data_IF_710803815841
#
_entry.id   IF_710803815841
#
_cell.length_a   1.000
_cell.length_b   1.000
_cell.length_c   1.000
_cell.angle_alpha   90.00
_cell.angle_beta   90.00
_cell.angle_gamma   90.00
#
_symmetry.space_group_name_H-M   'P 1'
#
loop_
_entity.id
_entity.type
_entity.pdbx_description
1 polymer ?
#
# COMPACT_ATOMS: atom_id res chain seq x y z
N UNK A 1 36.77 -8.01 -11.45
CA UNK A 1 35.96 -7.30 -11.80
C UNK A 1 36.38 -5.71 -12.42
N UNK A 2 36.88 -5.21 -11.39
CA UNK A 2 37.62 -3.73 -11.12
C UNK A 2 38.76 -3.37 -12.53
N UNK A 3 39.81 -5.03 -12.86
CA UNK A 3 40.86 -4.66 -13.65
C UNK A 3 39.81 -4.81 -15.07
N UNK A 4 38.92 -4.99 -15.34
CA UNK A 4 37.86 -5.38 -16.84
C UNK A 4 37.57 -4.30 -16.89
N UNK A 5 37.31 -2.74 -16.24
CA UNK A 5 36.73 -1.82 -16.69
C UNK A 5 37.78 -0.68 -17.31
N UNK A 6 36.91 -0.58 -18.16
CA UNK A 6 37.59 0.55 -19.21
C UNK A 6 36.67 1.59 -19.13
N UNK A 7 37.28 2.85 -18.86
CA UNK A 7 36.57 4.04 -18.39
C UNK A 7 36.39 4.62 -19.95
N UNK A 8 35.02 4.61 -20.73
CA UNK A 8 35.35 5.86 -21.73
C UNK A 8 34.11 7.10 -21.13
N UNK A 9 35.08 8.12 -21.03
CA UNK A 9 34.35 9.54 -20.78
C UNK A 9 33.54 9.99 -21.91
N UNK A 10 32.21 9.94 -21.83
CA UNK A 10 31.02 10.84 -22.32
C UNK A 10 30.80 12.35 -21.89
N UNK A 11 31.24 13.01 -22.90
CA UNK A 11 31.34 14.77 -22.79
C UNK A 11 30.04 15.33 -21.88
N UNK A 12 28.65 14.42 -22.62
CA UNK A 12 27.45 14.75 -22.05
C UNK A 12 26.90 14.47 -20.54
N UNK A 13 27.09 12.96 -20.14
CA UNK A 13 26.49 12.00 -19.32
C UNK A 13 27.23 11.68 -18.03
N UNK A 14 28.57 11.90 -17.66
CA UNK A 14 29.44 11.38 -17.22
C UNK A 14 30.26 10.11 -17.47
N UNK A 15 29.82 9.51 -16.34
CA UNK A 15 31.15 8.33 -16.49
C UNK A 15 30.15 6.68 -16.76
N UNK A 16 30.74 6.83 -18.12
CA UNK A 16 30.09 5.10 -18.70
C UNK A 16 31.08 4.18 -18.40
N UNK A 17 30.86 3.29 -17.75
CA UNK A 17 31.46 1.74 -17.44
C UNK A 17 31.87 0.61 -18.78
N UNK A 18 31.85 0.70 -19.73
CA UNK A 18 31.81 -0.89 -20.63
C UNK A 18 32.91 -1.96 -19.87
N UNK A 19 32.30 -2.47 -19.70
CA UNK A 19 32.87 -4.18 -19.32
C UNK A 19 33.02 -4.97 -20.77
N UNK A 20 34.21 -5.34 -20.81
CA UNK A 20 34.39 -6.43 -21.96
C UNK A 20 34.22 -7.80 -21.60
N UNK A 21 33.07 -8.38 -21.63
CA UNK A 21 32.80 -9.53 -21.47
C UNK A 21 33.92 -10.41 -21.84
N UNK A 22 34.40 -10.38 -22.73
CA UNK A 22 35.01 -11.39 -23.75
C UNK A 22 36.59 -11.72 -22.54
N UNK A 23 37.31 -10.33 -21.89
CA UNK A 23 38.39 -10.70 -20.68
C UNK A 23 38.37 -11.35 -19.61
N UNK A 24 36.63 -11.95 -19.13
CA UNK A 24 36.35 -12.75 -18.28
C UNK A 24 36.73 -14.32 -18.68
N UNK A 25 37.47 -14.85 -17.92
CA UNK A 25 38.20 -16.58 -18.05
C UNK A 25 36.51 -16.69 -17.61
N UNK A 26 36.14 -17.21 -18.58
CA UNK A 26 35.09 -18.31 -18.32
C UNK A 26 35.25 -19.89 -17.53
N UNK A 27 35.15 -19.84 -16.12
CA UNK A 27 34.72 -21.20 -15.56
C UNK A 27 33.83 -22.41 -15.92
N UNK A 28 34.67 -23.15 -16.52
CA UNK A 28 33.83 -24.45 -17.28
C UNK A 28 32.27 -25.24 -16.53
N UNK A 29 31.87 -24.26 -15.90
CA UNK A 29 30.59 -24.42 -15.27
C UNK A 29 29.85 -23.63 -16.04
N UNK A 30 28.25 -24.13 -15.29
CA UNK A 30 27.09 -23.61 -16.54
C UNK A 30 26.64 -21.97 -15.41
N UNK A 31 27.06 -20.89 -16.14
CA UNK A 31 27.12 -19.94 -15.45
C UNK A 31 25.88 -19.28 -14.97
N UNK A 32 25.00 -19.86 -15.71
CA UNK A 32 23.31 -19.60 -15.73
C UNK A 32 22.67 -19.86 -13.95
N UNK A 33 23.12 -21.50 -14.37
CA UNK A 33 22.35 -22.46 -13.26
C UNK A 33 23.40 -22.31 -12.10
N UNK A 34 24.43 -21.55 -11.96
CA UNK A 34 25.54 -21.13 -10.73
C UNK A 34 24.68 -19.70 -10.44
N UNK A 35 24.37 -18.64 -11.11
CA UNK A 35 23.65 -17.43 -11.00
C UNK A 35 22.24 -17.69 -10.39
N UNK A 36 21.28 -18.25 -10.74
CA UNK A 36 19.89 -18.68 -10.16
C UNK A 36 20.53 -19.21 -9.20
N UNK A 37 21.30 -19.74 -8.78
CA UNK A 37 21.41 -20.94 -7.54
C UNK A 37 21.80 -19.51 -6.43
N UNK A 38 22.51 -18.93 -6.53
CA UNK A 38 23.09 -17.22 -5.73
C UNK A 38 21.55 -16.21 -5.67
N UNK A 39 20.77 -16.40 -6.69
CA UNK A 39 19.58 -15.65 -6.77
C UNK A 39 18.26 -16.53 -5.56
N UNK A 40 18.14 -17.43 -6.29
CA UNK A 40 17.19 -18.45 -5.57
C UNK A 40 17.71 -18.65 -4.04
N UNK A 41 19.00 -18.96 -3.40
CA UNK A 41 18.75 -18.27 -1.74
C UNK A 41 18.73 -17.19 -1.09
N UNK A 42 18.33 -16.44 -1.56
CA UNK A 42 17.71 -15.05 -1.04
C UNK A 42 16.12 -14.81 -1.35
N UNK A 43 15.83 -15.53 -2.33
CA UNK A 43 14.45 -14.45 -3.00
C UNK A 43 13.40 -15.90 -3.22
N UNK A 44 14.72 -17.22 -2.71
CA UNK A 44 13.26 -18.34 -2.81
C UNK A 44 11.90 -18.51 -1.26
N UNK A 45 12.21 -17.89 -0.82
CA UNK A 45 11.06 -17.63 -0.05
C UNK A 45 9.58 -17.47 -0.30
N UNK A 46 9.05 -18.95 0.65
CA UNK A 46 7.42 -20.02 0.00
C UNK A 46 6.65 -19.15 1.08
N UNK A 47 5.25 -19.05 0.94
CA UNK A 47 4.32 -18.78 2.05
C UNK A 47 3.90 -20.24 2.13
N UNK A 48 3.58 -20.43 3.44
CA UNK A 48 2.74 -21.77 3.85
C UNK A 48 1.50 -22.47 3.23
N UNK A 49 1.25 -22.80 2.66
CA UNK A 49 -0.19 -23.64 1.95
C UNK A 49 -1.03 -23.34 2.99
N UNK A 50 -2.09 -23.32 2.73
CA UNK A 50 -3.82 -23.81 3.94
C UNK A 50 -3.63 -22.55 5.23
N UNK A 51 -2.68 -21.41 4.92
CA UNK A 51 -3.17 -20.64 5.88
C UNK A 51 -3.57 -19.34 5.43
N UNK A 52 -4.14 -18.70 5.94
CA UNK A 52 -4.38 -17.20 5.81
C UNK A 52 -3.12 -15.94 5.59
N UNK A 53 -3.58 -15.39 4.44
CA UNK A 53 -2.41 -14.34 3.94
C UNK A 53 -3.24 -12.97 4.49
N UNK A 54 -1.82 -12.43 4.98
CA UNK A 54 -3.11 -10.99 4.60
C UNK A 54 -1.39 -10.15 4.69
N UNK A 55 -1.59 -8.85 3.93
CA UNK A 55 -0.69 -7.88 3.47
C UNK A 55 -1.11 -6.56 3.94
N UNK A 56 -0.19 -5.81 4.13
CA UNK A 56 -0.20 -4.52 4.47
C UNK A 56 0.52 -3.26 3.54
N UNK A 57 0.18 -2.63 2.59
CA UNK A 57 0.12 -1.47 1.69
C UNK A 57 0.74 -0.11 2.89
N UNK A 58 1.46 0.60 2.84
CA UNK A 58 1.35 1.94 3.38
C UNK A 58 2.34 2.68 2.51
N UNK A 59 1.49 4.04 3.02
CA UNK A 59 2.16 5.35 1.87
C UNK A 59 3.49 5.80 2.46
N UNK A 60 4.56 5.49 1.47
CA UNK A 60 6.42 6.06 1.81
C UNK A 60 6.10 7.79 1.97
N UNK A 61 6.41 7.98 3.05
CA UNK A 61 6.68 9.27 3.64
C UNK A 61 5.68 10.66 3.34
N UNK A 62 4.00 9.70 2.96
CA UNK A 62 2.60 10.05 3.02
C UNK A 62 2.16 11.41 3.73
N UNK A 63 3.04 11.77 4.76
CA UNK A 63 3.04 13.02 5.50
C UNK A 63 3.22 14.15 4.79
N UNK A 64 4.20 13.54 3.69
CA UNK A 64 4.66 15.16 2.93
C UNK A 64 3.94 15.65 1.87
N UNK A 65 3.31 14.04 1.38
CA UNK A 65 2.75 14.40 0.04
C UNK A 65 1.11 14.96 0.35
N UNK A 66 0.53 14.47 1.81
CA UNK A 66 -0.48 14.98 2.50
C UNK A 66 -0.33 16.55 2.81
N UNK A 67 0.77 17.39 2.98
CA UNK A 67 1.11 18.66 3.39
C UNK A 67 0.35 19.47 2.47
N UNK A 68 -0.79 20.28 2.78
CA UNK A 68 -1.33 21.43 2.38
C UNK A 68 -2.57 20.98 1.79
N UNK A 69 -2.81 19.43 1.72
CA UNK A 69 -4.44 18.68 1.77
C UNK A 69 -5.52 19.27 2.77
N UNK A 70 -6.73 18.95 2.17
CA UNK A 70 -7.87 19.81 3.30
C UNK A 70 -7.82 19.17 4.55
N UNK A 71 -8.00 19.98 5.98
CA UNK A 71 -7.80 19.15 6.87
C UNK A 71 -9.40 19.41 7.63
N UNK A 72 -9.85 18.43 8.86
CA UNK A 72 -9.16 17.46 8.87
C UNK A 72 -8.69 16.22 7.84
N UNK A 73 -9.68 15.64 6.76
CA UNK A 73 -9.85 14.51 5.67
C UNK A 73 -10.11 15.08 4.79
N UNK A 74 -8.68 15.26 3.84
CA UNK A 74 -9.04 15.33 1.85
C UNK A 74 -9.82 14.44 1.35
N UNK A 75 -10.93 14.81 0.91
CA UNK A 75 -11.88 14.17 0.05
C UNK A 75 -11.25 13.54 -1.53
N UNK A 76 -10.98 14.32 -2.04
CA UNK A 76 -10.16 13.51 -2.95
C UNK A 76 -9.19 12.76 -2.81
N UNK A 77 -8.20 13.01 -1.70
CA UNK A 77 -7.17 11.86 -1.80
C UNK A 77 -7.98 10.47 -0.82
N UNK A 78 -9.29 10.49 -0.19
CA UNK A 78 -9.63 9.82 0.83
C UNK A 78 -9.97 9.38 -0.88
N UNK A 79 -10.95 9.47 -1.51
CA UNK A 79 -11.56 8.94 -2.92
C UNK A 79 -10.60 8.55 -3.36
N UNK A 80 -9.80 8.94 -4.11
CA UNK A 80 -8.46 8.22 -4.52
C UNK A 80 -7.64 6.60 -3.61
N UNK A 81 -7.96 6.68 -2.35
CA UNK A 81 -7.16 5.74 -1.57
C UNK A 81 -8.40 4.52 -1.69
N UNK A 82 -9.52 4.94 -1.23
CA UNK A 82 -10.71 4.14 -2.23
C UNK A 82 -10.82 3.55 -3.34
N UNK A 83 -10.52 4.22 -4.29
CA UNK A 83 -10.43 3.18 -5.66
C UNK A 83 -9.16 2.65 -5.77
N UNK A 84 -8.22 3.12 -5.43
CA UNK A 84 -6.70 1.85 -4.78
C UNK A 84 -7.01 0.66 -4.15
N UNK A 85 -7.43 1.07 -3.53
CA UNK A 85 -7.80 -0.50 -2.43
C UNK A 85 -8.88 -1.32 -3.42
N UNK A 86 -9.91 -0.73 -4.32
CA UNK A 86 -11.01 -1.31 -4.91
C UNK A 86 -10.10 -2.07 -5.88
N UNK A 87 -9.43 -1.65 -6.72
CA UNK A 87 -8.54 -1.80 -7.41
C UNK A 87 -7.64 -3.00 -7.27
N UNK A 88 -7.42 -3.13 -6.16
CA UNK A 88 -6.07 -3.78 -5.51
C UNK A 88 -6.89 -5.39 -5.88
N UNK A 89 -8.20 -5.22 -4.46
CA UNK A 89 -8.85 -6.19 -4.54
C UNK A 89 -9.68 -7.02 -5.94
N UNK A 90 -10.06 -6.19 -6.92
CA UNK A 90 -10.19 -6.37 -8.12
C UNK A 90 -9.55 -7.06 -8.76
N UNK A 91 -8.02 -6.82 -9.24
CA UNK A 91 -6.44 -7.25 -10.09
C UNK A 91 -6.25 -8.31 -9.48
N UNK A 92 -6.43 -8.73 -8.06
CA UNK A 92 -5.28 -9.48 -6.94
C UNK A 92 -6.34 -10.61 -6.79
N UNK A 93 -7.71 -10.38 -6.69
CA UNK A 93 -8.73 -11.54 -6.48
C UNK A 93 -8.58 -11.85 -5.17
N UNK A 94 -8.52 -10.86 -4.32
CA UNK A 94 -8.69 -10.16 -2.71
C UNK A 94 -9.58 -10.75 -1.51
N UNK A 95 -10.25 -11.22 -1.07
CA UNK A 95 -11.32 -11.64 -0.50
C UNK A 95 -11.66 -10.71 0.84
N UNK A 96 -11.17 -9.80 1.01
CA UNK A 96 -11.18 -8.18 1.79
C UNK A 96 -10.20 -7.79 1.33
N UNK A 97 -10.44 -6.53 1.45
CA UNK A 97 -9.62 -5.13 0.87
C UNK A 97 -10.04 -4.40 2.24
N UNK A 98 -9.24 -3.62 2.81
CA UNK A 98 -9.64 -2.30 4.14
C UNK A 98 -8.71 -1.41 3.45
N UNK A 99 -9.03 0.13 3.78
CA UNK A 99 -8.16 1.35 3.26
C UNK A 99 -8.58 2.21 4.46
N UNK A 100 -7.66 3.11 5.37
CA UNK A 100 -7.02 4.26 5.72
C UNK A 100 -6.80 4.89 5.83
N UNK A 101 -6.48 6.24 5.76
CA UNK A 101 -5.23 7.48 5.34
C UNK A 101 -4.79 6.90 4.30
N UNK A 102 -3.47 6.76 4.16
CA UNK A 102 -2.59 6.20 3.38
C UNK A 102 -2.36 4.41 3.01
N UNK A 103 -3.06 3.61 4.17
CA UNK A 103 -2.92 2.04 4.55
C UNK A 103 -3.66 1.81 3.78
N UNK A 104 -3.58 0.18 3.29
CA UNK A 104 -4.29 -0.25 2.48
C UNK A 104 -4.12 -1.93 2.89
N UNK A 105 -5.04 -2.29 3.78
CA UNK A 105 -5.37 -4.07 4.13
C UNK A 105 -5.82 -5.08 3.09
N UNK A 106 -4.76 -5.59 2.18
CA UNK A 106 -5.36 -7.38 2.05
C UNK A 106 -5.67 -8.61 2.32
N UNK A 107 -6.46 -8.81 2.38
CA UNK A 107 -6.87 -10.55 2.61
C UNK A 107 -6.86 -11.65 1.77
N UNK A 108 -6.68 -12.88 1.93
CA UNK A 108 -7.08 -14.66 0.96
C UNK A 108 -7.13 -14.91 2.36
N UNK A 109 -7.83 -15.97 2.35
CA UNK A 109 -7.83 -17.07 3.13
C UNK A 109 -7.16 -18.26 3.43
N UNK A 110 -6.38 -18.58 2.27
CA UNK A 110 -5.41 -19.04 2.31
C UNK A 110 -4.21 -18.81 1.25
N UNK A 111 -3.35 -19.33 0.71
CA UNK A 111 -2.08 -19.12 -0.06
C UNK A 111 -2.28 -19.56 -1.20
N UNK A 112 -2.92 -20.27 -1.36
CA UNK A 112 -3.58 -21.17 -2.60
C UNK A 112 -4.78 -20.00 -3.55
N UNK A 113 -5.04 -19.06 -3.13
CA UNK A 113 -6.01 -17.89 -3.76
C UNK A 113 -5.15 -17.06 -3.54
N UNK A 114 -3.66 -16.94 -3.09
CA UNK A 114 -2.77 -15.49 -3.28
C UNK A 114 -2.55 -15.88 -4.60
N UNK A 115 -2.37 -14.18 -5.15
CA UNK A 115 -1.24 -14.02 -6.26
C UNK A 115 0.06 -14.98 -6.39
N UNK A 116 1.07 -14.79 -7.70
CA UNK A 116 2.13 -15.39 -7.50
C UNK A 116 2.76 -16.66 -6.56
N UNK A 117 1.84 -17.57 -6.67
CA UNK A 117 1.88 -18.84 -5.75
C UNK A 117 2.90 -18.66 -4.71
N UNK A 118 2.31 -17.68 -3.75
CA UNK A 118 3.04 -17.49 -2.69
C UNK A 118 4.22 -16.99 -2.63
N UNK A 119 4.73 -16.84 -3.37
CA UNK A 119 6.78 -16.41 -3.40
C UNK A 119 6.57 -15.24 -3.17
N UNK A 120 6.96 -15.07 -1.46
CA UNK A 120 6.43 -13.79 -0.65
C UNK A 120 7.63 -12.46 -1.00
N UNK A 121 8.94 -12.79 -2.24
CA UNK A 121 9.01 -11.40 -2.54
C UNK A 121 8.63 -10.63 -3.87
N UNK A 122 8.00 -11.80 -4.68
CA UNK A 122 7.33 -11.29 -5.59
C UNK A 122 5.59 -10.76 -5.42
N UNK A 123 5.33 -11.41 -4.18
CA UNK A 123 3.86 -10.66 -3.33
C UNK A 123 4.27 -8.82 -3.10
N UNK A 124 5.36 -8.92 -2.33
CA UNK A 124 5.51 -8.18 -1.52
C UNK A 124 6.08 -6.73 -3.09
N UNK A 125 6.71 -6.73 -3.76
CA UNK A 125 7.45 -6.28 -4.54
C UNK A 125 6.14 -5.47 -5.90
N UNK A 126 5.74 -6.32 -6.23
CA UNK A 126 4.60 -6.57 -7.26
C UNK A 126 3.67 -5.93 -6.60
N UNK A 127 2.67 -5.76 -5.46
CA UNK A 127 1.42 -5.43 -4.82
C UNK A 127 2.32 -3.84 -4.86
N UNK A 128 3.63 -3.88 -4.22
CA UNK A 128 3.75 -2.11 -3.98
C UNK A 128 3.46 -1.53 -5.39
N UNK A 129 4.13 -2.03 -6.31
CA UNK A 129 4.19 -1.39 -7.61
C UNK A 129 2.74 -1.18 -8.04
N UNK A 130 1.72 -2.44 -8.03
CA UNK A 130 0.04 -1.84 -8.66
C UNK A 130 -0.23 -1.46 -7.41
N UNK A 131 -0.12 -1.13 -6.44
CA UNK A 131 -0.38 0.51 -5.55
C UNK A 131 -0.31 1.72 -6.12
N UNK A 132 1.03 1.52 -6.39
CA UNK A 132 1.98 3.27 -6.63
C UNK A 132 1.20 3.49 -8.07
N UNK A 133 0.54 2.32 -8.82
CA UNK A 133 0.88 2.83 -9.76
C UNK A 133 -1.12 3.29 -10.28
N UNK A 134 -1.73 2.28 -9.56
CA UNK A 134 -3.30 2.42 -9.40
C UNK A 134 -3.41 4.07 -8.75
N UNK A 135 -2.67 4.12 -7.17
CA UNK A 135 -2.47 5.57 -6.89
C UNK A 135 -2.14 6.73 -7.72
N UNK A 136 -1.39 6.88 -8.39
CA UNK A 136 -0.62 7.46 -9.55
C UNK A 136 -1.89 7.68 -10.91
N UNK A 137 -2.31 6.50 -11.39
CA UNK A 137 -3.57 7.20 -11.95
C UNK A 137 -4.93 7.86 -11.60
N UNK A 138 -5.56 7.36 -10.34
CA UNK A 138 -6.40 8.13 -9.60
C UNK A 138 -6.18 9.55 -9.53
N UNK A 139 -5.13 9.75 -8.38
CA UNK A 139 -4.55 11.21 -8.80
C UNK A 139 -4.36 11.59 -9.76
N UNK A 140 -4.42 11.60 -10.85
CA UNK A 140 -4.35 12.04 -12.68
C UNK A 140 -5.77 13.26 -12.40
N UNK A 141 -6.85 12.26 -11.78
CA UNK A 141 -8.42 12.92 -12.12
C UNK A 141 -8.56 14.75 -10.90
N UNK A 142 -7.77 14.49 -10.58
CA UNK A 142 -7.69 15.56 -9.56
C UNK A 142 -6.81 16.85 -9.86
N UNK A 143 -7.20 17.82 -9.90
CA UNK A 143 -5.61 19.00 -10.16
C UNK A 143 -4.82 18.80 -8.84
N UNK A 144 -4.74 19.24 -8.03
CA UNK A 144 -4.28 19.44 -7.11
C UNK A 144 -3.24 18.18 -6.97
N UNK A 145 -3.92 16.95 -6.36
CA UNK A 145 -3.18 15.94 -6.16
C UNK A 145 -2.36 15.09 -7.58
N UNK A 146 -2.25 15.57 -8.62
CA UNK A 146 -2.18 15.41 -10.02
C UNK A 146 -0.90 16.18 -9.93
N UNK A 147 -0.52 17.59 -9.42
CA UNK A 147 0.60 18.02 -9.53
C UNK A 147 1.60 17.60 -8.37
N UNK A 148 0.43 17.37 -7.29
CA UNK A 148 1.58 16.23 -5.91
C UNK A 148 2.15 15.21 -6.50
N UNK A 149 1.74 14.56 -7.14
CA UNK A 149 2.20 13.20 -7.75
C UNK A 149 3.12 13.60 -8.33
N UNK A 150 3.61 14.56 -9.58
CA UNK A 150 4.48 14.67 -10.45
C UNK A 150 5.74 15.28 -9.60
N UNK A 151 5.83 16.00 -8.41
CA UNK A 151 6.47 16.44 -7.79
C UNK A 151 7.18 15.63 -6.87
N UNK A 152 6.28 14.54 -6.08
CA UNK A 152 6.67 14.16 -5.29
C UNK A 152 6.87 12.45 -5.42
N UNK A 153 6.41 12.07 -6.60
CA UNK A 153 6.50 10.76 -7.22
C UNK A 153 6.58 9.51 -5.70
N UNK A 154 5.18 9.72 -5.06
CA UNK A 154 4.68 8.58 -4.33
C UNK A 154 5.05 7.35 -4.43
N UNK A 155 5.37 6.39 -3.55
CA UNK A 155 4.84 5.36 -3.77
C UNK A 155 4.79 4.14 -2.06
N UNK A 156 4.63 2.96 -2.43
CA UNK A 156 3.99 2.16 -1.21
C UNK A 156 5.38 1.17 -0.72
N UNK A 157 5.24 0.92 -0.08
CA UNK A 157 5.84 -0.01 0.90
C UNK A 157 4.94 -1.35 0.87
N UNK A 158 5.63 -2.49 0.97
CA UNK A 158 4.46 -3.59 0.95
C UNK A 158 4.98 -4.70 1.87
N UNK A 159 4.42 -5.31 3.50
CA UNK A 159 4.49 -6.69 4.12
C UNK A 159 3.18 -7.59 3.85
N UNK A 160 4.05 -8.06 3.91
CA UNK A 160 2.95 -9.66 3.85
C UNK A 160 3.74 -11.03 4.82
N UNK A 161 2.69 -11.02 5.64
CA UNK A 161 2.88 -12.32 6.60
C UNK A 161 1.39 -12.99 6.39
N UNK A 162 1.65 -14.19 7.40
CA UNK A 162 0.64 -15.30 7.49
C UNK A 162 0.17 -15.28 8.81
N UNK A 163 -1.03 -15.70 8.99
CA UNK A 163 -1.54 -15.59 10.02
C UNK A 163 -1.70 -17.50 10.34
N UNK A 164 -2.42 -17.72 11.63
CA UNK A 164 -2.15 -19.21 12.16
C UNK A 164 -3.86 -19.74 11.74
N UNK A 165 -4.58 -18.33 11.73
CA UNK A 165 -6.20 -19.29 11.23
C UNK A 165 -7.21 -17.74 10.96
N UNK A 166 -7.90 -17.61 10.91
CA UNK A 166 -9.15 -17.19 10.23
C UNK A 166 -9.63 -16.07 11.76
N UNK A 167 -10.21 -16.51 12.49
CA UNK A 167 -9.63 -15.77 13.86
C UNK A 167 -8.31 -14.51 13.63
N UNK A 168 -7.62 -14.87 13.75
CA UNK A 168 -6.54 -14.03 13.97
C UNK A 168 -6.11 -13.23 12.82
N UNK A 169 -7.15 -13.70 11.42
CA UNK A 169 -6.98 -12.75 10.31
C UNK A 169 -7.92 -11.47 10.54
N UNK A 170 -9.28 -11.95 11.05
CA UNK A 170 -10.38 -11.09 11.78
C UNK A 170 -9.78 -10.11 12.40
N UNK A 171 -8.63 -10.67 13.94
CA UNK A 171 -8.15 -9.62 14.63
C UNK A 171 -6.68 -8.58 14.12
N UNK A 172 -6.62 -8.94 12.80
CA UNK A 172 -5.35 -8.15 12.30
C UNK A 172 -6.14 -6.96 11.42
N UNK A 173 -7.32 -6.72 11.03
CA UNK A 173 -8.17 -5.83 10.73
C UNK A 173 -8.58 -4.94 11.62
N UNK A 174 -9.33 -5.85 13.02
CA UNK A 174 -9.28 -5.12 14.09
C UNK A 174 -8.62 -4.07 14.63
N UNK A 175 -7.33 -4.61 14.75
CA UNK A 175 -6.19 -3.46 15.13
C UNK A 175 -5.86 -2.35 14.15
N UNK A 176 -6.05 -2.85 12.38
CA UNK A 176 -5.96 -1.16 11.63
C UNK A 176 -7.03 -0.59 12.03
N UNK A 177 -8.31 -1.39 12.12
CA UNK A 177 -9.52 -0.42 12.41
C UNK A 177 -9.55 0.39 13.95
N UNK A 178 -8.90 -0.25 14.96
CA UNK A 178 -8.78 0.41 15.83
C UNK A 178 -7.73 1.84 16.19
N UNK A 179 -6.78 1.25 15.68
CA UNK A 179 -5.64 2.55 14.82
C UNK A 179 -6.14 3.78 14.44
N UNK A 180 -6.86 3.51 13.46
CA UNK A 180 -7.55 4.59 12.33
C UNK A 180 -7.72 5.14 13.40
N UNK A 181 -9.07 4.48 13.75
CA UNK A 181 -9.93 5.38 15.00
C UNK A 181 -9.07 6.23 16.03
N UNK A 182 -7.98 5.91 16.19
CA UNK A 182 -7.10 6.91 17.19
C UNK A 182 -6.43 7.76 16.43
N UNK A 183 -5.86 7.55 15.30
CA UNK A 183 -5.36 8.56 14.40
C UNK A 183 -6.47 9.29 13.76
N UNK A 184 -7.59 8.97 13.65
CA UNK A 184 -8.59 10.35 12.81
C UNK A 184 -9.24 10.98 14.19
N UNK A 185 -9.14 10.56 15.71
CA UNK A 185 -9.40 11.50 16.48
C UNK A 185 -8.38 12.74 16.60
N UNK A 186 -6.72 12.48 16.75
CA UNK A 186 -5.74 12.92 16.31
C UNK A 186 -5.76 13.88 15.25
N UNK A 187 -6.08 13.64 14.03
CA UNK A 187 -6.53 14.44 13.08
C UNK A 187 -7.52 15.23 12.78
N UNK A 188 -8.36 15.42 13.81
CA UNK A 188 -9.41 16.33 13.54
C UNK A 188 -9.14 17.50 14.78
N UNK A 189 -8.31 16.61 16.05
CA UNK A 189 -7.75 17.14 17.05
C UNK A 189 -6.38 18.80 16.30
N UNK A 190 -5.69 18.15 15.71
CA UNK A 190 -4.90 19.09 15.07
C UNK A 190 -5.21 19.93 14.19
N UNK A 191 -6.63 19.64 13.54
CA UNK A 191 -6.96 20.94 12.56
C UNK A 191 -7.74 21.85 13.44
N UNK A 192 -8.36 21.66 14.90
CA UNK A 192 -8.89 22.86 15.20
C UNK A 192 -7.90 23.09 16.63
N UNK A 193 -6.78 22.46 17.27
CA UNK A 193 -6.08 22.62 17.71
C UNK A 193 -4.75 23.15 17.87
N UNK A 194 -3.96 24.02 18.35
CA UNK A 194 -2.69 24.32 18.19
C UNK A 194 -1.72 22.72 18.63
N UNK A 195 -0.31 22.81 18.01
CA UNK A 195 0.27 21.79 18.62
C UNK A 195 1.01 21.67 20.37
N UNK A 196 0.95 23.07 21.02
CA UNK A 196 1.26 23.28 21.99
C UNK A 196 0.10 22.46 23.07
N UNK A 197 -1.05 23.29 22.82
CA UNK A 197 -2.55 22.50 23.36
C UNK A 197 -2.25 21.27 23.37
N UNK A 198 -2.28 20.31 22.50
CA UNK A 198 -2.69 18.71 22.24
C UNK A 198 -1.48 18.16 22.95
N UNK A 199 -0.04 18.68 23.14
CA UNK A 199 0.84 18.33 23.92
C UNK A 199 0.86 17.67 24.94
N UNK A 200 1.16 15.89 25.03
CA UNK A 200 1.06 15.30 26.07
C UNK A 200 -0.76 14.94 26.30
N UNK A 201 -1.79 14.87 25.47
CA UNK A 201 -2.97 14.41 25.62
C UNK A 201 -3.33 13.29 25.24
N UNK A 202 -4.00 12.41 25.74
CA UNK A 202 -4.57 11.10 25.46
C UNK A 202 -5.36 11.27 24.34
N UNK A 203 -5.64 10.26 23.85
CA UNK A 203 -6.79 10.37 22.42
C UNK A 203 -7.97 10.36 23.16
N UNK A 204 -8.79 10.32 24.70
CA UNK A 204 -10.09 10.05 25.38
C UNK A 204 -9.80 11.68 25.47
N UNK A 205 -8.78 12.71 26.15
CA UNK A 205 -8.37 13.85 26.55
C UNK A 205 -8.65 15.18 24.93
N UNK A 206 -8.06 14.42 24.04
CA UNK A 206 -8.22 15.39 22.69
C UNK A 206 -9.42 15.19 21.90
N UNK A 207 -10.54 14.10 22.83
CA UNK A 207 -12.19 13.87 21.79
C UNK A 207 -12.78 14.94 22.91
N UNK A 208 -12.41 14.48 24.21
CA UNK A 208 -13.51 15.75 25.33
C UNK A 208 -12.85 16.89 25.01
N UNK A 209 -12.09 17.53 24.58
CA UNK A 209 -11.54 19.18 24.04
C UNK A 209 -12.47 19.47 22.81
N UNK A 210 -12.39 18.77 21.94
CA UNK A 210 -12.98 18.67 20.61
C UNK A 210 -14.26 19.26 21.15
N UNK A 211 -15.44 18.01 22.03
CA UNK A 211 -16.43 18.17 22.30
C UNK A 211 -16.81 19.90 22.96
N UNK A 212 -16.12 19.73 23.96
CA UNK A 212 -16.35 20.67 24.95
C UNK A 212 -15.57 22.48 24.13
N UNK A 213 -15.08 22.08 23.94
CA UNK A 213 -14.28 23.59 23.36
C UNK A 213 -14.54 24.05 21.78
N UNK A 214 -15.26 23.02 21.41
CA UNK A 214 -15.47 23.44 19.49
C UNK A 214 -17.13 22.82 19.35
N UNK A 215 -17.35 22.24 19.86
CA UNK A 215 -18.77 21.74 19.75
C UNK A 215 -18.94 20.23 18.37
N UNK A 216 -17.70 19.81 18.48
CA UNK A 216 -17.19 18.72 17.47
C UNK A 216 -17.37 17.35 18.61
N UNK A 217 -18.59 16.74 17.72
CA UNK A 217 -19.35 15.94 18.29
C UNK A 217 -18.46 14.04 17.42
N UNK A 218 -17.42 13.93 18.08
CA UNK A 218 -17.01 12.80 16.76
C UNK A 218 -17.46 11.22 16.33
N UNK A 219 -18.52 11.15 17.34
CA UNK A 219 -19.31 10.49 16.38
C UNK A 219 -20.31 11.01 15.25
N UNK A 220 -20.42 12.22 15.23
CA UNK A 220 -20.68 12.75 13.65
C UNK A 220 -20.37 12.68 12.53
N UNK A 221 -18.69 11.93 12.88
CA UNK A 221 -18.00 12.23 11.62
C UNK A 221 -18.46 10.75 10.90
N UNK A 222 -18.65 10.96 9.67
CA UNK A 222 -19.07 9.57 8.83
C UNK A 222 -18.26 8.99 9.11
N UNK A 223 -18.14 7.12 9.31
CA UNK A 223 -17.95 6.28 9.70
C UNK A 223 -16.62 6.11 9.05
N UNK A 224 -16.96 5.74 7.04
CA UNK A 224 -15.12 5.54 6.75
C UNK A 224 -14.50 6.66 6.66
N UNK A 225 -14.02 7.92 7.67
CA UNK A 225 -13.57 8.67 7.79
C UNK A 225 -13.06 8.58 9.44
N UNK A 226 -13.22 7.83 9.96
CA UNK A 226 -12.91 7.36 11.24
C UNK A 226 -12.57 6.10 11.33
N UNK A 227 -13.01 5.30 10.57
CA UNK A 227 -12.92 3.78 10.78
C UNK A 227 -12.28 3.27 9.41
N UNK A 228 -12.10 3.74 8.61
CA UNK A 228 -12.12 3.55 7.18
C UNK A 228 -12.84 2.68 6.47
N UNK A 229 -12.53 2.12 5.45
CA UNK A 229 -13.49 1.27 4.42
C UNK A 229 -12.84 -0.19 4.12
N UNK A 230 -14.27 -0.97 4.14
CA UNK A 230 -14.24 -2.17 3.58
C UNK A 230 -14.41 -2.70 2.63
N UNK A 231 -13.54 -3.26 1.14
CA UNK A 231 -14.04 -3.78 0.49
C UNK A 231 -14.14 -5.54 0.04
N UNK A 232 -14.92 -5.86 -0.73
CA UNK A 232 -15.40 -7.02 -0.44
C UNK A 232 -15.93 -7.96 -1.82
N UNK A 233 -15.78 -8.67 -2.67
CA UNK A 233 -15.93 -8.95 -3.85
C UNK A 233 -17.43 -9.94 -3.05
N UNK A 234 -18.25 -9.86 -4.16
CA UNK A 234 -19.28 -10.58 -3.84
C UNK A 234 -20.09 -10.95 -5.10
N UNK A 235 -20.36 -12.38 -5.18
CA UNK A 235 -21.15 -12.70 -6.76
C UNK A 235 -22.77 -12.34 -6.58
N UNK A 236 -22.90 -11.65 -7.83
CA UNK A 236 -24.59 -11.01 -8.09
C UNK A 236 -24.87 -11.85 -8.87
N UNK A 237 -26.02 -12.93 -8.73
CA UNK A 237 -26.62 -13.07 -9.57
C UNK A 237 -27.39 -12.07 -11.12
N UNK A 238 -27.00 -11.78 -12.40
CA UNK A 238 -27.85 -11.09 -12.92
C UNK A 238 -28.73 -12.10 -13.57
N UNK A 239 -29.83 -11.57 -13.65
CA UNK A 239 -31.16 -11.98 -13.98
C UNK A 239 -30.70 -11.22 -15.61
N UNK A 240 -30.48 -11.77 -16.45
CA UNK A 240 -30.63 -11.53 -17.76
C UNK A 240 -32.25 -10.96 -18.37
N UNK A 241 -32.53 -10.11 -18.74
CA UNK A 241 -33.59 -10.02 -19.37
C UNK A 241 -33.74 -10.31 -20.90
N UNK A 242 -34.66 -11.00 -21.41
CA UNK A 242 -34.94 -11.84 -22.78
C UNK A 242 -34.21 -11.01 -23.94
N UNK A 243 -34.14 -9.79 -23.64
CA UNK A 243 -33.19 -8.70 -24.58
C UNK A 243 -32.18 -8.92 -25.00
N UNK A 244 -31.54 -9.82 -24.06
CA UNK A 244 -29.93 -9.87 -24.05
C UNK A 244 -29.33 -10.77 -24.46
N UNK A 245 -30.51 -12.22 -24.57
CA UNK A 245 -29.83 -13.20 -25.41
C UNK A 245 -30.71 -13.54 -26.83
N UNK A 246 -30.93 -12.57 -27.32
CA UNK A 246 -30.56 -12.38 -28.98
C UNK A 246 -29.98 -12.27 -29.57
#
# INVERSE_FOLDING_TARGET
ILQCLKEKKDEKNGFVFVVNLKDIKMINDNLGDRMKTYEALTTSTMLMPRLPVYVRLDGRAFHTFCRGLDKPFDMEFVAVMREVCQDLVKQTNAKLGYVQSDEISLAWEDMSKAPFDGRLFKLTSVLASMATVSFVLNCMKYPKLKEKVENLKPNFDCRVFQLPNMIELANAFVWRENDAARNAVSMVAQANFSHKELQGKSTAEMNEMLFQEKGINFNDIKPFLKRGSYFKRVNVMKVLDEETLS
#
